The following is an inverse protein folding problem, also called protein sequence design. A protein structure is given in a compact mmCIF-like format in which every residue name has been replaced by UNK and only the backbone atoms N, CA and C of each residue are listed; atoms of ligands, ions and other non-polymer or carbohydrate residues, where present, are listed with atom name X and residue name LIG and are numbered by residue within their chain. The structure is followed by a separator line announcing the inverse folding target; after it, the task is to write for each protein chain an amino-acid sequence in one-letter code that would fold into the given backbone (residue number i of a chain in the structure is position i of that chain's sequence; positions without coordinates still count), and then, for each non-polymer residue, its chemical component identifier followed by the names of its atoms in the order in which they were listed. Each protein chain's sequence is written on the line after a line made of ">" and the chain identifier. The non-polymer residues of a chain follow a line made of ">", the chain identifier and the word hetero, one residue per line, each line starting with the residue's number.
data_IF_978072601530
#
_entry.id   IF_978072601530
#
_cell.length_a   1.000
_cell.length_b   1.000
_cell.length_c   1.000
_cell.angle_alpha   90.00
_cell.angle_beta   90.00
_cell.angle_gamma   90.00
#
_symmetry.space_group_name_H-M   'P 1'
#
loop_
_entity.id
_entity.type
_entity.pdbx_description
1 polymer ?
#
# COMPACT_ATOMS: atom_id res chain seq x y z
N UNK A 1 -63.93 55.32 -37.52
CA UNK A 1 -62.88 55.43 -37.33
C UNK A 1 -62.98 53.95 -36.14
N UNK A 2 -61.81 53.58 -35.95
CA UNK A 2 -62.12 52.26 -35.85
C UNK A 2 -60.59 52.13 -34.44
N UNK A 3 -60.46 52.20 -33.08
CA UNK A 3 -59.57 52.35 -32.38
C UNK A 3 -58.08 50.65 -32.45
N UNK A 4 -56.92 51.42 -32.49
CA UNK A 4 -56.22 50.13 -32.74
C UNK A 4 -56.10 49.03 -31.60
N UNK A 5 -56.33 47.87 -31.81
CA UNK A 5 -55.67 47.24 -30.92
C UNK A 5 -54.52 46.89 -30.28
N UNK A 6 -54.54 47.77 -29.13
CA UNK A 6 -53.14 47.53 -28.11
C UNK A 6 -53.60 46.13 -27.88
N UNK A 7 -52.18 45.59 -27.13
CA UNK A 7 -52.38 44.23 -26.05
C UNK A 7 -51.40 42.95 -27.21
N UNK A 8 -50.56 42.86 -27.71
CA UNK A 8 -49.32 41.89 -27.43
C UNK A 8 -48.31 42.35 -26.51
N UNK A 9 -49.03 42.32 -25.54
CA UNK A 9 -47.90 42.44 -24.18
C UNK A 9 -47.69 41.11 -24.37
N UNK A 10 -46.48 40.46 -24.68
CA UNK A 10 -45.58 38.95 -24.42
C UNK A 10 -45.36 38.83 -22.32
N UNK A 11 -46.58 38.52 -21.96
CA UNK A 11 -46.07 38.20 -20.82
C UNK A 11 -45.35 36.70 -20.37
N UNK A 12 -44.34 37.04 -19.84
CA UNK A 12 -43.07 36.10 -19.29
C UNK A 12 -43.61 35.37 -18.14
N UNK A 13 -44.57 34.21 -18.24
CA UNK A 13 -44.83 33.69 -16.62
C UNK A 13 -43.70 33.13 -15.86
N UNK A 14 -43.59 34.45 -14.56
CA UNK A 14 -42.82 34.61 -13.88
C UNK A 14 -42.26 33.27 -13.08
N UNK A 15 -43.39 32.27 -13.32
CA UNK A 15 -43.34 30.71 -12.42
C UNK A 15 -42.01 29.74 -13.19
N UNK A 16 -42.35 29.75 -14.40
CA UNK A 16 -41.53 28.83 -15.14
C UNK A 16 -39.79 29.40 -14.98
N UNK A 17 -39.86 30.81 -15.43
CA UNK A 17 -38.98 31.39 -14.43
C UNK A 17 -38.17 31.33 -14.04
N UNK A 18 -38.74 31.11 -12.22
CA UNK A 18 -38.50 30.85 -10.99
C UNK A 18 -37.90 29.53 -11.19
N UNK A 19 -38.29 28.30 -11.96
CA UNK A 19 -38.26 27.49 -11.75
C UNK A 19 -37.07 26.80 -12.43
N UNK A 20 -37.12 27.37 -13.26
CA UNK A 20 -35.53 27.04 -14.85
C UNK A 20 -34.55 28.02 -13.68
N UNK A 21 -34.26 28.84 -13.35
CA UNK A 21 -33.37 29.56 -12.48
C UNK A 21 -33.20 29.20 -11.06
N UNK A 22 -33.64 28.08 -10.38
CA UNK A 22 -33.99 27.39 -9.49
C UNK A 22 -32.90 26.51 -9.67
N UNK A 23 -33.49 25.06 -11.00
CA UNK A 23 -32.44 24.38 -11.50
C UNK A 23 -31.03 24.72 -11.90
N UNK A 24 -30.96 25.87 -12.54
CA UNK A 24 -29.62 26.41 -12.96
C UNK A 24 -28.65 26.72 -11.37
N UNK A 25 -29.74 27.23 -10.53
CA UNK A 25 -28.80 27.37 -9.13
C UNK A 25 -27.99 25.87 -8.55
N UNK A 26 -29.48 25.02 -8.73
CA UNK A 26 -28.89 23.83 -7.99
C UNK A 26 -27.74 22.90 -9.10
N UNK A 27 -28.07 23.28 -10.04
CA UNK A 27 -26.61 22.32 -11.12
C UNK A 27 -25.77 22.95 -10.77
N UNK A 28 -25.37 24.56 -10.56
CA UNK A 28 -24.23 25.24 -10.72
C UNK A 28 -23.59 24.81 -9.42
N UNK A 29 -24.38 24.38 -8.20
CA UNK A 29 -23.91 24.32 -6.58
C UNK A 29 -23.80 22.83 -6.81
N UNK A 30 -24.38 21.75 -7.49
CA UNK A 30 -23.90 20.26 -7.20
C UNK A 30 -22.54 20.35 -8.64
N UNK A 31 -22.51 21.03 -9.03
CA UNK A 31 -20.98 21.18 -9.88
C UNK A 31 -20.09 21.40 -9.25
N UNK A 32 -20.04 22.50 -8.90
CA UNK A 32 -19.09 22.83 -7.70
C UNK A 32 -18.72 22.49 -6.43
N UNK A 33 -19.73 22.19 -6.00
CA UNK A 33 -19.78 20.81 -4.77
C UNK A 33 -18.57 19.31 -5.36
N UNK A 34 -18.97 19.25 -6.63
CA UNK A 34 -18.54 18.07 -7.35
C UNK A 34 -16.90 18.44 -7.69
N UNK A 35 -16.81 19.60 -8.70
CA UNK A 35 -14.86 19.98 -8.79
C UNK A 35 -14.26 19.94 -7.41
N UNK A 36 -14.98 21.00 -6.49
CA UNK A 36 -14.59 21.34 -4.84
C UNK A 36 -13.99 19.52 -4.27
N UNK A 37 -15.12 18.16 -4.74
CA UNK A 37 -14.30 17.24 -3.71
C UNK A 37 -13.21 16.77 -5.06
N UNK A 38 -13.34 16.92 -5.92
CA UNK A 38 -12.16 16.26 -6.84
C UNK A 38 -11.33 17.42 -7.14
N UNK A 39 -11.21 18.45 -5.90
CA UNK A 39 -9.68 19.73 -6.18
C UNK A 39 -9.32 18.79 -4.65
N UNK A 40 -10.23 18.23 -3.64
CA UNK A 40 -9.95 18.23 -2.30
C UNK A 40 -9.10 16.62 -2.44
N UNK A 41 -9.40 16.01 -2.99
CA UNK A 41 -9.09 14.38 -3.31
C UNK A 41 -7.18 14.36 -2.97
N UNK A 42 -6.89 15.32 -3.45
CA UNK A 42 -5.45 14.57 -3.13
C UNK A 42 -4.86 15.02 -1.67
N UNK A 43 -5.56 15.82 -0.88
CA UNK A 43 -5.28 16.49 0.12
C UNK A 43 -5.76 15.69 1.19
N UNK A 44 -7.04 14.63 0.67
CA UNK A 44 -7.78 14.41 1.69
C UNK A 44 -7.01 12.95 1.72
N UNK A 45 -6.73 12.51 0.09
CA UNK A 45 -5.84 10.95 0.39
C UNK A 45 -4.90 11.30 1.38
N UNK A 46 -3.73 12.15 1.21
CA UNK A 46 -2.75 12.63 1.81
C UNK A 46 -2.52 12.23 3.20
N UNK A 47 -3.78 13.19 3.78
CA UNK A 47 -4.44 13.16 5.33
C UNK A 47 -4.86 11.71 5.45
N UNK A 48 -4.94 10.62 4.69
CA UNK A 48 -5.72 9.82 4.98
C UNK A 48 -5.35 8.42 5.55
N UNK A 49 -3.70 8.27 4.51
CA UNK A 49 -2.50 7.83 4.02
C UNK A 49 -2.59 7.44 2.76
N UNK A 50 -1.57 7.62 2.21
CA UNK A 50 -1.42 7.03 0.67
C UNK A 50 -0.11 7.77 0.21
N UNK A 51 0.25 8.87 0.47
CA UNK A 51 1.41 9.51 -0.10
C UNK A 51 2.92 8.90 -0.35
N UNK A 52 3.57 7.04 0.35
CA UNK A 52 4.15 6.96 0.16
C UNK A 52 3.71 5.72 -1.18
N UNK A 53 2.37 5.29 -1.85
CA UNK A 53 2.03 4.39 -2.87
C UNK A 53 3.09 5.23 -3.86
N UNK A 54 2.99 6.51 -3.96
CA UNK A 54 3.33 7.24 -5.20
C UNK A 54 4.80 6.76 -5.64
N UNK A 55 5.37 6.57 -4.55
CA UNK A 55 6.77 6.91 -4.27
C UNK A 55 7.09 5.09 -5.20
N UNK A 56 6.63 3.83 -5.03
CA UNK A 56 6.45 2.55 -5.25
C UNK A 56 6.79 2.60 -6.99
N UNK A 57 7.86 2.22 -7.02
CA UNK A 57 8.02 1.62 -8.45
C UNK A 57 7.59 0.02 -9.29
N UNK A 58 6.22 0.07 -9.48
CA UNK A 58 5.55 -0.87 -9.58
C UNK A 58 6.18 -2.05 -10.71
N UNK A 59 7.34 -1.10 -11.75
CA UNK A 59 8.18 -2.31 -12.34
C UNK A 59 9.49 -3.00 -11.84
N UNK A 60 9.54 -2.52 -10.46
CA UNK A 60 10.28 -3.14 -9.87
C UNK A 60 10.28 -3.69 -8.90
N UNK A 61 11.48 -4.47 -7.67
CA UNK A 61 11.12 -5.05 -6.85
C UNK A 61 11.00 -4.18 -5.61
N UNK A 62 10.64 -4.17 -4.45
CA UNK A 62 10.51 -3.21 -3.11
C UNK A 62 11.57 -4.13 -2.31
N UNK A 63 12.34 -3.44 -1.83
CA UNK A 63 13.59 -3.65 -0.29
C UNK A 63 12.33 -3.23 0.87
N UNK A 64 11.83 -4.37 1.76
CA UNK A 64 11.03 -3.41 2.99
C UNK A 64 11.44 -4.02 3.87
N UNK A 65 11.98 -3.09 4.96
CA UNK A 65 12.70 -3.26 6.08
C UNK A 65 11.58 -3.29 7.12
N UNK A 66 11.81 -4.10 8.36
CA UNK A 66 10.80 -3.87 9.48
C UNK A 66 11.42 -3.08 10.38
N UNK A 67 10.64 -2.95 11.33
CA UNK A 67 10.93 -2.43 13.15
C UNK A 67 12.00 -3.21 13.70
N UNK A 68 11.80 -4.50 13.53
CA UNK A 68 12.92 -5.81 13.75
C UNK A 68 14.16 -5.84 13.60
N UNK A 69 14.50 -5.05 12.41
CA UNK A 69 15.30 -4.77 10.89
C UNK A 69 15.68 -6.41 10.22
N UNK A 70 14.23 -7.24 10.13
CA UNK A 70 13.89 -7.97 9.08
C UNK A 70 13.68 -7.08 8.01
N UNK A 71 14.53 -8.03 6.70
CA UNK A 71 14.08 -7.32 5.31
C UNK A 71 13.54 -8.68 4.31
N UNK A 72 12.52 -8.03 3.69
CA UNK A 72 11.89 -8.75 2.84
C UNK A 72 11.83 -7.88 1.65
N UNK A 73 12.06 -8.91 0.40
CA UNK A 73 11.90 -8.48 -0.83
C UNK A 73 10.54 -9.06 -1.75
N UNK A 74 10.14 -8.05 -2.30
CA UNK A 74 9.09 -8.49 -2.92
C UNK A 74 8.35 -7.08 -4.01
N UNK A 75 7.57 -7.69 -4.56
CA UNK A 75 6.58 -6.50 -4.93
C UNK A 75 5.39 -5.90 -3.96
N UNK A 76 5.47 -4.59 -3.70
CA UNK A 76 5.04 -3.88 -2.62
C UNK A 76 3.49 -3.31 -3.45
N UNK A 77 2.45 -3.52 -2.26
CA UNK A 77 1.37 -2.32 -2.52
C UNK A 77 0.82 -1.99 -1.19
N UNK A 78 0.50 -0.98 -1.28
CA UNK A 78 -0.18 0.03 -0.06
C UNK A 78 -1.32 -0.11 -0.30
N UNK A 79 -2.14 -0.86 1.15
CA UNK A 79 -3.60 -0.85 0.85
C UNK A 79 -4.16 -0.25 1.92
N UNK A 80 -4.55 0.67 2.13
CA UNK A 80 -4.91 1.49 4.23
C UNK A 80 -3.84 1.48 4.49
N UNK A 81 -4.33 0.49 5.97
CA UNK A 81 -2.89 0.78 7.22
C UNK A 81 -1.97 -0.76 6.88
N UNK A 82 -1.98 -1.05 5.96
CA UNK A 82 -1.31 -2.34 5.66
C UNK A 82 -0.23 -2.13 4.48
N UNK A 83 1.00 -3.02 4.39
CA UNK A 83 1.78 -3.17 3.44
C UNK A 83 1.58 -4.98 2.77
N UNK A 84 1.42 -4.70 1.49
CA UNK A 84 1.14 -5.59 0.76
C UNK A 84 2.53 -6.42 0.19
N UNK A 85 2.93 -7.43 0.33
CA UNK A 85 4.13 -7.86 -0.29
C UNK A 85 3.56 -8.90 -1.01
N UNK A 86 4.09 -9.26 -2.74
CA UNK A 86 3.53 -10.99 -3.31
C UNK A 86 4.87 -10.73 -3.73
N UNK A 87 5.52 -12.44 -4.09
CA UNK A 87 6.44 -12.94 -4.61
C UNK A 87 8.17 -12.73 -3.67
N UNK A 88 7.49 -13.09 -2.34
CA UNK A 88 8.14 -12.61 -0.84
C UNK A 88 9.24 -13.79 -1.44
N UNK A 89 10.63 -12.87 -0.55
CA UNK A 89 11.83 -13.23 -0.28
C UNK A 89 12.41 -12.96 0.87
N UNK A 90 13.49 -13.94 1.54
CA UNK A 90 14.45 -13.25 2.48
C UNK A 90 15.71 -13.55 2.39
N UNK A 91 16.59 -12.74 3.35
CA UNK A 91 17.39 -13.18 3.99
C UNK A 91 17.72 -14.63 4.40
N UNK A 92 18.63 -15.78 4.41
CA UNK A 92 19.06 -16.52 4.97
C UNK A 92 20.27 -16.75 5.01
N UNK A 93 20.68 -16.85 6.45
CA UNK A 93 22.00 -17.27 6.62
C UNK A 93 22.18 -19.11 6.72
N UNK A 94 23.27 -19.31 5.42
CA UNK A 94 23.32 -21.45 6.00
C UNK A 94 24.87 -21.40 6.14
N UNK A 95 24.60 -21.97 7.64
CA UNK A 95 25.69 -22.51 8.22
C UNK A 95 26.30 -21.52 9.33
N UNK A 96 27.58 -22.18 9.63
CA UNK A 96 28.10 -22.21 10.78
C UNK A 96 28.25 -20.24 10.70
N UNK A 97 28.06 -19.21 11.77
CA UNK A 97 27.93 -17.78 11.61
C UNK A 97 29.29 -17.04 10.85
N UNK A 98 30.17 -17.94 11.63
CA UNK A 98 31.52 -17.41 10.67
C UNK A 98 31.59 -17.31 9.09
N UNK A 99 30.58 -18.32 8.77
CA UNK A 99 30.53 -18.64 7.29
C UNK A 99 30.63 -17.61 6.44
N UNK A 100 29.68 -16.74 6.83
CA UNK A 100 28.95 -15.12 6.12
C UNK A 100 28.17 -15.49 4.94
N UNK A 101 28.36 -17.03 4.72
CA UNK A 101 26.98 -16.94 3.44
C UNK A 101 25.54 -16.75 3.39
N UNK A 102 25.54 -15.41 3.28
CA UNK A 102 24.17 -15.06 3.00
C UNK A 102 23.42 -15.34 1.43
N UNK A 103 21.82 -15.93 1.82
CA UNK A 103 21.38 -16.64 0.46
C UNK A 103 20.41 -15.56 0.56
N UNK A 104 19.73 -15.97 -0.91
CA UNK A 104 18.55 -15.21 -1.12
C UNK A 104 17.81 -16.57 -1.12
N UNK A 105 16.02 -16.28 -0.70
CA UNK A 105 15.07 -17.94 -0.37
C UNK A 105 13.86 -17.24 -0.29
N UNK A 106 13.39 -17.85 -1.06
CA UNK A 106 11.84 -17.74 -1.51
C UNK A 106 10.92 -18.49 -0.22
N UNK A 107 9.64 -17.50 -0.08
CA UNK A 107 9.02 -17.70 1.02
C UNK A 107 8.15 -18.45 0.25
N UNK A 108 6.80 -19.40 0.98
CA UNK A 108 6.22 -20.36 0.92
C UNK A 108 6.42 -21.96 1.22
N UNK A 109 8.22 -22.22 1.33
CA UNK A 109 8.25 -23.28 1.54
C UNK A 109 8.64 -23.60 3.05
N UNK A 110 8.34 -22.70 3.78
CA UNK A 110 8.19 -23.17 5.18
C UNK A 110 7.29 -23.78 5.41
N UNK A 111 7.83 -24.78 7.20
CA UNK A 111 7.40 -25.79 7.74
C UNK A 111 5.32 -25.28 8.25
N UNK A 112 5.81 -24.02 8.47
CA UNK A 112 4.26 -23.48 8.46
C UNK A 112 3.20 -22.86 7.57
N UNK A 113 3.72 -22.96 6.18
CA UNK A 113 3.28 -23.15 5.09
C UNK A 113 2.80 -21.99 4.84
N UNK A 114 2.92 -20.93 4.64
CA UNK A 114 2.59 -19.43 4.82
C UNK A 114 2.17 -19.46 2.85
N UNK A 115 0.98 -18.64 2.60
CA UNK A 115 0.37 -18.49 1.50
C UNK A 115 0.65 -16.61 1.50
N UNK A 116 0.75 -16.66 -0.24
CA UNK A 116 1.18 -14.95 -0.73
C UNK A 116 -0.55 -14.84 -0.47
N UNK A 117 -0.40 -13.19 0.06
CA UNK A 117 0.27 -12.14 0.13
C UNK A 117 0.80 -12.13 1.29
N UNK A 118 2.13 -11.48 1.82
CA UNK A 118 2.78 -11.56 3.08
C UNK A 118 1.94 -9.81 3.37
N UNK A 119 1.27 -9.88 4.62
CA UNK A 119 0.77 -8.59 4.74
C UNK A 119 1.23 -8.21 6.35
N UNK A 120 1.55 -6.73 6.23
CA UNK A 120 2.37 -6.55 7.20
C UNK A 120 1.91 -4.81 7.79
N UNK A 121 1.57 -5.21 9.07
CA UNK A 121 1.21 -3.74 9.82
C UNK A 121 1.86 -2.55 9.09
N UNK A 122 1.64 -0.63 8.48
CA UNK A 122 2.37 0.43 8.49
C UNK A 122 3.23 0.18 9.31
N UNK A 123 2.88 0.41 10.74
CA UNK A 123 3.48 0.72 12.14
C UNK A 123 4.60 -0.56 12.36
N UNK A 124 4.86 -1.32 11.26
CA UNK A 124 6.00 -2.24 11.58
C UNK A 124 6.66 -1.93 10.80
N UNK A 125 6.77 -1.34 9.51
CA UNK A 125 7.36 -1.18 8.51
C UNK A 125 8.30 0.15 8.89
N UNK A 126 9.85 0.00 8.67
CA UNK A 126 10.76 0.94 9.17
C UNK A 126 11.01 1.78 7.75
N UNK A 127 11.18 0.80 6.67
CA UNK A 127 11.01 1.86 5.30
C UNK A 127 10.49 1.14 4.48
N UNK A 128 10.48 1.29 2.50
CA UNK A 128 10.86 0.81 1.99
C UNK A 128 11.75 1.45 1.12
N UNK A 129 12.21 0.37 0.27
CA UNK A 129 12.95 1.11 -1.00
C UNK A 129 12.82 0.69 -2.44
N UNK A 130 12.98 1.27 -3.53
CA UNK A 130 12.92 0.25 -5.13
C UNK A 130 14.00 -0.19 -5.73
N UNK A 131 14.59 -1.24 -5.31
CA UNK A 131 15.36 -2.22 -6.18
C UNK A 131 16.07 -1.67 -7.42
N UNK A 132 16.89 -1.62 -7.70
CA UNK A 132 18.09 -1.52 -8.67
C UNK A 132 18.47 -2.86 -9.47
N UNK A 133 18.16 -2.67 -10.87
CA UNK A 133 17.45 -4.00 -11.80
C UNK A 133 18.94 -5.07 -11.61
N UNK A 134 20.29 -4.77 -11.71
CA UNK A 134 21.24 -5.26 -11.51
C UNK A 134 21.66 -5.49 -10.09
N UNK A 135 21.11 -5.28 -8.79
CA UNK A 135 21.35 -5.36 -7.53
C UNK A 135 21.56 -6.62 -7.26
N UNK A 136 22.52 -7.80 -7.01
CA UNK A 136 22.56 -9.22 -6.36
C UNK A 136 21.62 -9.73 -5.98
N UNK A 137 20.78 -9.34 -5.26
CA UNK A 137 19.54 -9.65 -4.90
C UNK A 137 18.63 -10.23 -6.23
N UNK A 138 18.30 -9.31 -6.44
CA UNK A 138 17.42 -9.31 -8.05
C UNK A 138 18.24 -10.11 -8.96
N UNK A 139 19.72 -10.55 -9.16
CA UNK A 139 20.08 -11.58 -9.58
C UNK A 139 19.52 -12.86 -9.13
N UNK A 140 19.29 -13.04 -7.90
CA UNK A 140 19.30 -13.75 -6.99
C UNK A 140 18.19 -14.34 -7.60
N UNK A 141 16.87 -13.61 -7.03
CA UNK A 141 15.23 -13.69 -7.44
C UNK A 141 15.11 -14.48 -9.26
N UNK A 142 15.67 -13.47 -9.59
CA UNK A 142 15.50 -14.14 -11.16
C UNK A 142 16.18 -15.90 -11.67
N UNK A 143 17.39 -16.15 -10.85
CA UNK A 143 17.84 -17.58 -10.94
C UNK A 143 16.63 -18.56 -9.97
N UNK A 144 16.37 -17.97 -9.05
CA UNK A 144 15.22 -18.40 -8.58
C UNK A 144 13.76 -19.13 -8.78
N UNK A 145 13.62 -17.96 -9.94
CA UNK A 145 12.53 -17.47 -10.65
C UNK A 145 12.61 -18.42 -12.24
N UNK A 146 13.27 -18.70 -12.56
CA UNK A 146 13.75 -19.51 -13.93
C UNK A 146 13.88 -20.81 -13.48
N UNK A 147 13.96 -21.27 -12.03
CA UNK A 147 14.22 -22.30 -11.19
C UNK A 147 15.71 -23.07 -11.49
N UNK A 148 16.34 -21.76 -11.78
CA UNK A 148 17.98 -22.29 -12.02
C UNK A 148 18.49 -22.59 -10.51
N UNK A 149 17.99 -22.19 -9.42
CA UNK A 149 18.42 -22.79 -7.86
C UNK A 149 17.14 -22.74 -7.08
N UNK A 150 17.07 -24.13 -6.55
CA UNK A 150 15.87 -24.41 -5.78
C UNK A 150 15.41 -23.19 -5.07
N UNK A 151 13.98 -23.47 -4.76
CA UNK A 151 13.53 -22.30 -3.46
C UNK A 151 14.28 -23.38 -2.24
N UNK A 152 15.14 -23.03 -1.62
CA UNK A 152 16.18 -23.11 -0.29
C UNK A 152 14.54 -23.87 0.56
N UNK A 153 14.84 -24.76 0.82
CA UNK A 153 13.73 -25.64 1.91
C UNK A 153 14.89 -25.03 3.47
N UNK A 154 13.68 -24.07 4.18
CA UNK A 154 14.54 -23.45 5.38
C UNK A 154 14.35 -24.75 6.47
N UNK A 155 15.74 -24.68 7.40
CA UNK A 155 15.75 -25.56 8.26
C UNK A 155 14.25 -25.12 9.18
N UNK A 156 13.83 -26.27 9.96
CA UNK A 156 13.08 -26.26 10.91
C UNK A 156 12.71 -25.39 11.93
N UNK A 157 12.05 -24.38 11.65
CA UNK A 157 11.75 -23.40 13.40
C UNK A 157 12.88 -23.15 13.81
N UNK A 158 13.30 -21.69 13.32
CA UNK A 158 13.67 -21.02 14.66
C UNK A 158 12.97 -20.90 16.23
N UNK A 159 13.55 -21.20 16.78
CA UNK A 159 12.51 -20.93 18.20
C UNK A 159 12.28 -19.48 18.05
N UNK A 160 10.86 -19.24 18.36
CA UNK A 160 10.21 -18.00 19.00
C UNK A 160 11.05 -18.02 20.22
N UNK A 161 11.46 -17.16 20.64
CA UNK A 161 12.40 -16.63 21.74
C UNK A 161 11.71 -16.44 22.79
N UNK A 162 10.76 -17.54 23.37
CA UNK A 162 9.81 -17.14 24.39
C UNK A 162 10.60 -16.29 25.43
N UNK A 163 9.99 -14.61 26.14
CA UNK A 163 10.52 -14.18 26.84
C UNK A 163 10.75 -14.51 27.99
N UNK A 164 12.26 -14.99 28.16
CA UNK A 164 12.44 -15.30 29.43
C UNK A 164 11.87 -15.01 30.95
N UNK A 165 10.61 -15.34 31.37
CA UNK A 165 10.29 -14.47 32.89
C UNK A 165 10.94 -14.73 33.31
N UNK A 166 11.25 -13.38 34.21
CA UNK A 166 12.46 -13.00 35.14
C UNK A 166 12.47 -14.09 36.18
N UNK A 167 13.36 -14.43 36.56
CA UNK A 167 13.59 -15.17 37.73
C UNK A 167 13.53 -14.40 39.45
N UNK A 168 12.51 -14.95 39.53
CA UNK A 168 11.89 -13.72 41.48
C UNK A 168 13.51 -13.96 42.20
N UNK A 169 14.17 -13.33 42.75
CA UNK A 169 15.18 -13.47 43.69
C UNK A 169 14.72 -14.33 44.97
N UNK A 170 15.14 -15.66 45.03
CA UNK A 170 15.18 -15.87 46.54
C UNK A 170 15.71 -15.35 47.45
N UNK A 171 15.00 -15.03 48.44
CA UNK A 171 15.25 -13.92 49.91
C UNK A 171 16.16 -14.79 50.46
N UNK A 172 17.72 -14.35 51.01
CA UNK A 172 18.59 -14.86 51.76
C UNK A 172 18.69 -13.40 53.27
N UNK A 173 17.69 -13.87 54.02
CA UNK A 173 18.03 -13.53 55.39
C UNK A 173 17.06 -14.10 56.73
#
# INVERSE_FOLDING_TARGET
>A
MRPPRRDDAITIPVAPLRRLLTIVVVLVVLGGLAIFALAQRDSIRAAFGGAEASYIDNTTYQSVVLTTNQVYFGKLRIDGDVYVLTEVYSLATSGDPNSGNVQVIKRGGEVNGPTDPLVIPARSVLFFENMRNDAPVMNAIRQIRSGNIPPAAQPTAQPTATPARTATPSASR
#
